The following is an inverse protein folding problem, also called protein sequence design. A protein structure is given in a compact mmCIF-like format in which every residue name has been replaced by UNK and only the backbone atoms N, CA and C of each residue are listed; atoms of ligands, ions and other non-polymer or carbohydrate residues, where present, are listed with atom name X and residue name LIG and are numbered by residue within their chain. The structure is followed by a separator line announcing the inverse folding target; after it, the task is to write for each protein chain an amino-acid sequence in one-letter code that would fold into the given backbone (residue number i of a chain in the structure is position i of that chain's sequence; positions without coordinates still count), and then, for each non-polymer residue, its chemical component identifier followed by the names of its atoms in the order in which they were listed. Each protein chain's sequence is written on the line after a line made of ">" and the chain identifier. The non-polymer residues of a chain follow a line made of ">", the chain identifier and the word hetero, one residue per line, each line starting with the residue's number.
data_IF_623450656358
#
_entry.id   IF_623450656358
#
_cell.length_a   1.000
_cell.length_b   1.000
_cell.length_c   1.000
_cell.angle_alpha   90.00
_cell.angle_beta   90.00
_cell.angle_gamma   90.00
#
_symmetry.space_group_name_H-M   'P 1'
#
loop_
_entity.id
_entity.type
_entity.pdbx_description
1 polymer ?
#
# COMPACT_ATOMS: atom_id res chain seq x y z
N UNK A 1 14.26 -27.78 0.66
CA UNK A 1 12.97 -27.41 -0.44
C UNK A 1 13.77 -26.91 -1.86
N UNK A 2 13.37 -27.38 -2.56
CA UNK A 2 13.29 -27.13 -4.49
C UNK A 2 12.86 -25.78 -4.22
N UNK A 3 14.08 -25.03 -4.77
CA UNK A 3 13.27 -23.47 -4.65
C UNK A 3 13.12 -23.62 -6.37
N UNK A 4 12.19 -23.19 -6.65
CA UNK A 4 11.61 -23.80 -8.71
C UNK A 4 12.59 -22.85 -9.07
N UNK A 5 12.96 -23.21 -9.87
CA UNK A 5 14.09 -22.60 -10.85
C UNK A 5 13.46 -21.41 -11.38
N UNK A 6 12.19 -21.44 -11.43
CA UNK A 6 11.66 -19.65 -12.29
C UNK A 6 11.43 -18.62 -11.24
N UNK A 7 12.03 -19.11 -10.24
CA UNK A 7 11.65 -18.59 -8.89
C UNK A 7 12.65 -17.05 -8.75
N UNK A 8 13.98 -17.22 -9.36
CA UNK A 8 14.75 -17.31 -8.52
C UNK A 8 15.12 -14.92 -8.74
N UNK A 9 13.82 -14.62 -9.87
CA UNK A 9 13.56 -13.21 -9.52
C UNK A 9 12.72 -13.15 -9.18
N UNK A 10 12.28 -11.99 -8.44
CA UNK A 10 10.41 -12.11 -8.07
C UNK A 10 9.96 -10.47 -8.23
N UNK A 11 9.43 -10.32 -9.29
CA UNK A 11 8.62 -8.64 -9.66
C UNK A 11 7.64 -8.26 -8.43
N UNK A 12 8.04 -6.71 -7.80
CA UNK A 12 7.51 -6.42 -6.33
C UNK A 12 6.46 -5.58 -7.12
N UNK A 13 5.26 -5.46 -6.18
CA UNK A 13 4.05 -4.50 -6.69
C UNK A 13 3.52 -4.31 -7.97
N UNK A 14 3.42 -5.26 -8.56
CA UNK A 14 2.84 -5.25 -10.26
C UNK A 14 1.40 -5.27 -10.01
N UNK A 15 1.17 -4.25 -10.44
CA UNK A 15 -0.48 -3.64 -10.35
C UNK A 15 -1.05 -4.57 -11.11
N UNK A 16 -2.53 -4.76 -10.98
CA UNK A 16 -3.68 -5.51 -12.51
C UNK A 16 -3.45 -4.84 -13.68
N UNK A 17 -3.27 -3.64 -13.77
CA UNK A 17 -3.04 -2.66 -14.99
C UNK A 17 -2.56 -1.50 -15.31
N UNK A 18 -1.76 -1.18 -15.80
CA UNK A 18 -0.94 0.05 -16.56
C UNK A 18 -1.34 0.82 -17.19
N UNK A 19 -1.32 2.17 -17.22
CA UNK A 19 -1.41 3.28 -18.14
C UNK A 19 -0.82 2.75 -19.72
N UNK A 20 -1.44 2.74 -20.43
CA UNK A 20 -0.94 2.31 -21.75
C UNK A 20 -0.09 3.45 -22.50
N UNK A 21 0.62 3.28 -22.99
CA UNK A 21 1.61 4.68 -24.00
C UNK A 21 2.25 5.73 -22.53
N UNK A 22 2.22 5.54 -21.49
CA UNK A 22 2.97 5.76 -20.39
C UNK A 22 4.48 4.85 -19.73
N UNK A 23 5.52 5.61 -19.28
CA UNK A 23 6.79 5.08 -18.72
C UNK A 23 6.02 4.02 -17.76
N UNK A 24 6.61 2.47 -17.86
CA UNK A 24 6.74 2.25 -16.76
C UNK A 24 7.52 1.65 -15.86
N UNK A 25 7.63 1.85 -14.83
CA UNK A 25 8.52 0.76 -14.08
C UNK A 25 8.26 -0.19 -13.47
N UNK A 26 9.34 -1.31 -13.51
CA UNK A 26 9.27 -2.55 -13.29
C UNK A 26 10.31 -2.71 -11.82
N UNK A 27 9.43 -2.95 -11.15
CA UNK A 27 10.47 -3.27 -9.97
C UNK A 27 10.62 -4.97 -9.23
N UNK A 28 12.01 -5.28 -9.43
CA UNK A 28 11.83 -6.79 -9.30
C UNK A 28 13.30 -7.27 -8.28
N UNK A 29 13.48 -7.77 -7.42
CA UNK A 29 14.38 -8.74 -6.26
C UNK A 29 15.28 -9.48 -7.38
N UNK A 30 16.49 -9.40 -7.18
CA UNK A 30 17.09 -11.03 -7.58
C UNK A 30 17.75 -11.49 -5.91
N UNK A 31 17.05 -12.78 -6.26
CA UNK A 31 17.07 -13.20 -5.33
C UNK A 31 18.92 -14.15 -4.87
N UNK A 32 19.09 -14.74 -4.13
CA UNK A 32 20.47 -15.77 -3.66
C UNK A 32 20.90 -16.57 -4.83
N UNK A 33 20.17 -17.25 -5.52
CA UNK A 33 20.15 -18.36 -6.17
C UNK A 33 20.24 -17.85 -7.69
N UNK A 34 20.26 -16.54 -8.07
CA UNK A 34 20.69 -16.20 -9.29
C UNK A 34 21.52 -14.85 -9.14
N UNK A 35 22.62 -15.45 -9.90
CA UNK A 35 23.63 -14.43 -10.54
C UNK A 35 23.69 -13.62 -11.71
N UNK A 36 23.45 -12.06 -11.87
CA UNK A 36 23.24 -11.17 -12.54
C UNK A 36 24.16 -11.23 -13.59
N UNK A 37 24.13 -10.93 -15.12
CA UNK A 37 25.15 -10.57 -15.43
C UNK A 37 24.70 -9.02 -16.54
N UNK A 38 25.06 -8.49 -17.35
CA UNK A 38 25.04 -7.14 -17.43
C UNK A 38 24.41 -7.53 -19.20
N UNK A 39 23.80 -8.97 -19.77
CA UNK A 39 23.46 -8.81 -21.04
C UNK A 39 21.96 -9.85 -20.46
N UNK A 40 21.79 -9.59 -18.73
CA UNK A 40 20.06 -10.27 -18.98
C UNK A 40 19.18 -9.00 -18.79
N UNK A 41 17.64 -9.15 -18.70
CA UNK A 41 16.84 -8.32 -19.55
C UNK A 41 15.92 -8.44 -18.64
N UNK A 42 14.86 -7.78 -19.00
CA UNK A 42 13.38 -7.46 -18.38
C UNK A 42 12.35 -7.80 -19.67
N UNK A 43 11.70 -8.45 -19.88
CA UNK A 43 10.47 -8.08 -20.61
C UNK A 43 9.53 -8.22 -20.34
N UNK A 44 8.82 -7.64 -21.34
CA UNK A 44 7.08 -7.17 -21.61
C UNK A 44 6.67 -8.34 -22.34
N UNK A 45 5.74 -9.42 -22.18
CA UNK A 45 5.24 -10.42 -22.59
C UNK A 45 3.86 -10.85 -22.76
N UNK A 46 3.00 -10.95 -24.22
CA UNK A 46 2.36 -11.75 -23.65
C UNK A 46 1.90 -12.28 -23.00
N UNK A 47 0.90 -13.06 -21.71
CA UNK A 47 0.45 -14.63 -21.44
C UNK A 47 0.16 -15.03 -22.92
N UNK A 48 0.78 -16.57 -22.44
CA UNK A 48 0.68 -17.67 -23.11
C UNK A 48 1.78 -17.76 -24.63
N UNK A 49 2.99 -16.52 -24.32
CA UNK A 49 4.24 -17.11 -24.47
C UNK A 49 5.03 -18.77 -24.57
N UNK A 50 5.50 -18.93 -25.21
CA UNK A 50 6.03 -19.51 -25.76
C UNK A 50 7.76 -19.90 -25.46
N UNK A 51 8.51 -19.19 -26.05
CA UNK A 51 9.85 -18.33 -25.87
C UNK A 51 9.90 -17.28 -25.13
N UNK A 52 11.60 -17.26 -24.68
CA UNK A 52 12.23 -15.92 -24.96
C UNK A 52 12.33 -14.76 -26.01
N UNK A 53 12.07 -15.30 -27.06
CA UNK A 53 11.99 -14.35 -28.65
C UNK A 53 10.23 -14.23 -28.41
N UNK A 54 9.08 -14.16 -27.79
CA UNK A 54 8.19 -13.89 -27.89
C UNK A 54 7.73 -12.30 -27.14
N UNK A 55 8.69 -12.23 -26.77
CA UNK A 55 8.88 -10.62 -26.27
C UNK A 55 8.14 -9.84 -27.18
N UNK A 56 7.28 -8.59 -26.22
CA UNK A 56 6.59 -7.55 -26.86
C UNK A 56 7.70 -6.45 -26.77
N UNK A 57 8.51 -5.64 -25.68
CA UNK A 57 9.37 -5.14 -25.48
C UNK A 57 10.49 -6.05 -24.29
N UNK A 58 11.38 -5.12 -24.35
CA UNK A 58 12.77 -5.04 -23.21
C UNK A 58 13.29 -3.98 -22.98
N UNK A 59 13.97 -3.69 -21.86
CA UNK A 59 15.01 -3.38 -21.33
C UNK A 59 16.13 -4.00 -20.61
N UNK A 60 17.23 -4.07 -20.60
CA UNK A 60 18.44 -4.48 -20.61
C UNK A 60 18.19 -4.38 -18.55
N UNK A 61 18.69 -5.23 -17.97
CA UNK A 61 18.56 -5.38 -16.66
C UNK A 61 20.09 -4.87 -16.23
N UNK A 62 20.01 -3.18 -15.61
CA UNK A 62 21.35 -3.19 -15.16
C UNK A 62 22.17 -4.01 -13.89
N UNK A 63 23.24 -4.12 -14.28
CA UNK A 63 24.29 -4.75 -13.34
C UNK A 63 24.44 -3.93 -11.95
N UNK A 64 23.94 -4.79 -11.03
CA UNK A 64 24.45 -3.65 -9.53
C UNK A 64 25.74 -3.47 -9.37
N UNK A 65 26.39 -2.67 -9.02
CA UNK A 65 27.35 -1.98 -8.69
C UNK A 65 27.78 -2.70 -7.17
N UNK A 66 28.50 -3.65 -7.06
CA UNK A 66 29.64 -4.10 -6.32
C UNK A 66 28.58 -5.13 -5.66
N UNK A 67 27.93 -6.06 -6.70
CA UNK A 67 27.13 -7.53 -6.99
C UNK A 67 28.40 -7.84 -5.61
N UNK A 68 27.61 -8.69 -4.78
CA UNK A 68 28.37 -10.21 -3.58
C UNK A 68 27.37 -11.01 -4.16
N UNK A 69 28.19 -12.81 -4.99
CA UNK A 69 27.14 -13.68 -5.28
C UNK A 69 26.95 -13.92 -3.66
N UNK A 70 25.49 -14.83 -3.93
CA UNK A 70 24.88 -15.12 -3.25
C UNK A 70 24.04 -13.93 -2.45
N UNK A 71 23.90 -12.60 -2.88
CA UNK A 71 23.27 -11.40 -2.47
C UNK A 71 21.97 -11.53 -2.75
N UNK A 72 21.10 -10.65 -2.00
CA UNK A 72 19.35 -10.10 -2.19
C UNK A 72 19.79 -8.82 -3.01
N UNK A 73 19.11 -8.74 -4.07
CA UNK A 73 19.65 -7.02 -4.50
C UNK A 73 18.08 -6.94 -5.17
N UNK A 74 17.47 -5.15 -5.07
CA UNK A 74 16.65 -4.56 -5.52
C UNK A 74 16.81 -3.90 -6.47
N UNK A 75 15.94 -4.25 -7.54
CA UNK A 75 16.64 -3.28 -9.28
C UNK A 75 14.83 -2.75 -9.25
N UNK A 76 15.40 -1.84 -10.45
CA UNK A 76 13.78 -1.32 -11.22
C UNK A 76 14.87 -1.13 -12.75
N UNK A 77 13.96 -1.00 -13.66
CA UNK A 77 14.41 -0.81 -15.04
C UNK A 77 12.96 0.10 -15.21
N UNK A 78 12.58 0.82 -16.77
CA UNK A 78 11.59 1.76 -17.29
C UNK A 78 11.66 1.30 -18.32
N UNK A 79 10.67 1.20 -18.65
CA UNK A 79 10.47 0.70 -20.32
C UNK A 79 9.49 2.28 -20.88
N UNK A 80 10.56 2.83 -21.41
CA UNK A 80 9.67 4.26 -22.34
C UNK A 80 7.75 4.25 -22.74
N UNK A 81 7.68 5.05 -22.80
CA UNK A 81 5.87 5.29 -23.37
C UNK A 81 6.07 4.48 -24.54
N UNK A 82 6.74 5.11 -24.95
CA UNK A 82 6.63 4.55 -26.77
C UNK A 82 6.82 3.20 -27.08
N UNK A 83 7.43 2.31 -26.06
CA UNK A 83 7.54 0.94 -26.55
C UNK A 83 6.75 -0.15 -25.60
N UNK A 84 5.79 0.94 -24.70
CA UNK A 84 4.53 0.01 -23.44
C UNK A 84 3.59 -0.06 -24.23
N UNK A 85 3.18 -1.57 -24.10
CA UNK A 85 1.70 -1.53 -25.23
C UNK A 85 0.50 -0.59 -25.30
N UNK A 86 -0.36 -0.62 -26.17
CA UNK A 86 -1.86 -0.28 -26.42
C UNK A 86 -2.96 -0.80 -25.52
N UNK A 87 -3.96 0.02 -25.31
CA UNK A 87 -4.88 -0.69 -25.09
C UNK A 87 -5.61 -1.71 -25.95
N UNK A 88 -5.04 -3.06 -25.92
CA UNK A 88 -5.20 -3.79 -27.05
C UNK A 88 -6.66 -4.88 -26.03
N UNK A 89 -6.35 -5.03 -24.98
CA UNK A 89 -7.49 -5.72 -23.89
C UNK A 89 -6.55 -7.13 -24.01
N UNK A 90 -5.25 -7.21 -23.97
CA UNK A 90 -4.44 -8.49 -23.80
C UNK A 90 -3.90 -8.49 -22.67
N UNK A 91 -3.92 -9.38 -21.83
CA UNK A 91 -2.38 -9.69 -20.39
C UNK A 91 -1.31 -10.19 -21.12
N UNK A 92 -0.38 -9.32 -20.11
CA UNK A 92 1.06 -9.10 -20.19
C UNK A 92 1.77 -9.47 -19.12
N UNK A 93 2.77 -9.92 -18.63
CA UNK A 93 3.76 -10.34 -17.78
C UNK A 93 4.83 -9.90 -18.07
N UNK A 94 5.74 -9.37 -16.93
CA UNK A 94 7.05 -9.19 -16.94
C UNK A 94 7.91 -10.65 -16.80
N UNK A 95 8.80 -10.82 -17.78
CA UNK A 95 10.22 -11.87 -17.57
C UNK A 95 11.43 -11.44 -17.32
N UNK A 96 11.97 -11.92 -16.32
CA UNK A 96 13.09 -11.96 -16.41
C UNK A 96 13.96 -13.16 -17.01
N UNK A 97 14.81 -12.42 -18.39
CA UNK A 97 15.47 -13.64 -19.30
C UNK A 97 16.84 -13.22 -18.82
N UNK A 98 17.19 -14.03 -18.83
CA UNK A 98 19.25 -14.49 -18.27
C UNK A 98 20.23 -14.01 -19.78
N UNK A 99 21.55 -14.08 -19.64
CA UNK A 99 22.03 -13.66 -21.27
C UNK A 99 22.09 -15.41 -21.60
N UNK A 100 21.73 -16.41 -21.37
CA UNK A 100 21.47 -17.99 -21.21
C UNK A 100 20.36 -17.70 -22.22
N UNK A 101 19.33 -16.99 -21.67
CA UNK A 101 18.07 -17.16 -22.90
C UNK A 101 16.71 -18.04 -21.95
N UNK A 102 17.16 -18.46 -20.41
CA UNK A 102 16.49 -18.64 -19.66
C UNK A 102 15.33 -17.82 -18.64
N UNK A 103 14.54 -18.21 -18.55
CA UNK A 103 13.34 -17.47 -17.60
C UNK A 103 13.59 -17.56 -16.18
N UNK A 104 13.76 -16.49 -15.74
CA UNK A 104 14.21 -16.83 -14.22
C UNK A 104 13.40 -16.08 -13.45
N UNK A 105 12.32 -15.90 -13.62
CA UNK A 105 10.95 -14.95 -12.88
C UNK A 105 10.30 -14.69 -14.07
N UNK A 106 8.95 -14.67 -13.09
CA UNK A 106 7.39 -14.29 -14.23
C UNK A 106 6.60 -13.29 -13.54
N UNK A 107 5.68 -11.98 -13.48
CA UNK A 107 4.85 -11.68 -12.76
C UNK A 107 3.75 -12.18 -12.46
N UNK A 108 3.07 -11.61 -11.78
CA UNK A 108 1.55 -12.17 -12.20
C UNK A 108 1.23 -11.03 -13.34
N UNK A 109 -0.12 -11.42 -14.21
CA UNK A 109 -0.60 -11.03 -15.71
C UNK A 109 -1.09 -9.56 -14.88
N UNK A 110 -0.71 -8.90 -16.28
CA UNK A 110 -1.93 -7.33 -15.88
C UNK A 110 -1.99 -7.10 -17.50
N UNK A 111 -2.97 -6.20 -17.32
CA UNK A 111 -3.09 -5.51 -18.75
C UNK A 111 -2.81 -3.75 -18.84
N UNK A 112 -2.26 -3.48 -19.87
CA UNK A 112 -2.33 -2.03 -20.49
C UNK A 112 -4.04 -1.54 -20.66
N UNK A 113 -4.44 -1.13 -20.04
CA UNK A 113 -5.78 -0.37 -19.79
C UNK A 113 -5.41 1.50 -20.17
N UNK A 114 -6.46 2.33 -20.35
CA UNK A 114 -6.58 3.27 -19.95
C UNK A 114 -7.02 3.64 -18.23
N UNK A 115 -7.33 4.34 -17.42
CA UNK A 115 -7.72 4.42 -16.86
C UNK A 115 -9.50 5.25 -17.24
N UNK A 116 -10.53 3.90 -17.61
CA UNK A 116 -11.83 4.20 -17.62
C UNK A 116 -12.22 4.67 -16.12
N UNK A 117 -12.78 6.15 -16.67
CA UNK A 117 -13.20 6.69 -14.96
C UNK A 117 -14.28 5.99 -14.15
N UNK A 118 -15.07 4.60 -15.15
CA UNK A 118 -15.77 3.57 -14.29
C UNK A 118 -15.01 2.74 -13.64
N UNK A 119 -13.72 2.26 -13.86
CA UNK A 119 -13.25 1.33 -12.93
C UNK A 119 -12.60 2.21 -11.43
N UNK A 120 -12.11 3.25 -11.52
CA UNK A 120 -11.89 3.82 -10.30
C UNK A 120 -12.98 4.65 -9.61
N UNK A 121 -14.32 4.83 -10.65
CA UNK A 121 -15.17 5.14 -9.65
C UNK A 121 -16.49 3.79 -8.84
N UNK A 122 -15.52 2.58 -9.01
CA UNK A 122 -16.66 1.77 -8.75
C UNK A 122 -15.42 0.85 -7.52
N UNK A 123 -15.72 1.72 -6.18
CA UNK A 123 -14.64 0.58 -4.95
C UNK A 123 -16.27 -0.45 -4.32
N UNK A 124 -15.58 -1.95 -4.34
CA UNK A 124 -16.64 -2.60 -4.06
C UNK A 124 -16.33 -2.90 -2.85
N UNK A 125 -17.35 -2.84 -1.64
CA UNK A 125 -17.13 -3.06 -0.26
C UNK A 125 -17.76 -4.32 -0.59
N UNK A 126 -17.24 -5.65 0.14
CA UNK A 126 -17.47 -6.93 0.90
C UNK A 126 -18.42 -6.10 2.14
N UNK A 127 -19.52 -6.39 2.25
CA UNK A 127 -20.38 -5.97 3.38
C UNK A 127 -20.41 -7.17 4.10
N UNK A 128 -19.66 -7.51 5.22
CA UNK A 128 -19.81 -8.74 6.12
C UNK A 128 -20.97 -9.89 6.73
N UNK A 129 -22.10 -9.32 5.95
CA UNK A 129 -23.48 -9.99 6.76
C UNK A 129 -23.69 -10.63 5.22
N UNK A 130 -23.86 -12.03 4.85
CA UNK A 130 -23.73 -12.63 3.89
C UNK A 130 -25.05 -12.65 3.13
N UNK A 131 -24.84 -12.14 2.47
CA UNK A 131 -26.02 -11.42 1.23
C UNK A 131 -24.53 -10.80 0.34
N UNK A 132 -25.39 -12.03 -1.05
CA UNK A 132 -25.57 -12.04 -2.32
C UNK A 132 -26.09 -10.60 -3.12
N UNK A 133 -25.63 -9.41 -2.68
CA UNK A 133 -26.14 -8.27 -2.76
C UNK A 133 -24.25 -7.38 -2.98
N UNK A 134 -24.15 -7.15 -4.52
CA UNK A 134 -23.06 -6.42 -4.79
C UNK A 134 -23.17 -5.15 -4.58
N UNK A 135 -22.87 -4.14 -3.71
CA UNK A 135 -23.11 -2.61 -3.68
C UNK A 135 -21.72 -2.30 -4.45
N UNK A 136 -22.67 -1.21 -5.57
CA UNK A 136 -21.77 -0.68 -6.33
C UNK A 136 -22.16 0.53 -6.09
N UNK A 137 -21.18 1.73 -5.68
CA UNK A 137 -21.09 2.88 -4.85
C UNK A 137 -20.30 3.46 -6.18
N UNK A 138 -20.72 4.65 -6.86
CA UNK A 138 -19.93 5.39 -7.36
C UNK A 138 -19.75 6.93 -6.88
N UNK A 139 -18.40 7.13 -7.84
CA UNK A 139 -17.73 8.40 -7.07
C UNK A 139 -18.18 9.57 -6.46
N UNK A 140 -19.40 9.54 -7.27
CA UNK A 140 -20.36 11.02 -6.83
C UNK A 140 -20.64 10.56 -5.40
N UNK A 141 -21.15 9.17 -4.86
CA UNK A 141 -21.59 8.73 -3.77
C UNK A 141 -20.75 8.74 -2.79
N UNK A 142 -19.33 8.45 -3.65
CA UNK A 142 -17.75 7.97 -2.24
C UNK A 142 -17.44 9.64 -1.90
N UNK A 143 -17.36 10.46 -2.78
CA UNK A 143 -17.79 11.80 -2.40
C UNK A 143 -18.29 12.28 -1.08
N UNK A 144 -19.50 12.73 -1.49
CA UNK A 144 -20.34 12.63 -0.82
C UNK A 144 -20.31 12.23 1.10
N UNK A 145 -20.09 10.95 1.17
CA UNK A 145 -19.49 9.67 2.27
C UNK A 145 -18.23 10.28 2.55
N UNK A 146 -17.63 10.52 1.98
CA UNK A 146 -16.36 11.41 2.54
C UNK A 146 -16.32 12.91 3.39
N UNK A 147 -17.06 13.62 2.32
CA UNK A 147 -17.40 15.28 2.81
C UNK A 147 -18.61 14.49 4.33
N UNK A 148 -19.57 13.66 3.78
CA UNK A 148 -20.04 13.52 5.52
C UNK A 148 -18.74 13.14 6.39
N UNK A 149 -18.39 11.79 6.42
CA UNK A 149 -17.43 11.38 7.47
C UNK A 149 -16.39 12.23 8.11
N UNK A 150 -16.10 13.47 6.80
CA UNK A 150 -15.51 14.47 7.44
C UNK A 150 -16.42 15.73 7.89
N UNK A 151 -16.95 15.94 7.94
CA UNK A 151 -18.45 16.53 8.83
C UNK A 151 -18.33 16.34 9.88
N UNK A 152 -18.78 14.63 10.15
CA UNK A 152 -18.84 13.95 11.95
C UNK A 152 -17.51 13.72 12.05
N UNK A 153 -16.37 14.28 11.67
CA UNK A 153 -15.40 14.39 12.11
C UNK A 153 -15.10 15.72 12.44
N UNK A 154 -15.08 16.65 12.12
CA UNK A 154 -15.57 17.88 12.58
C UNK A 154 -16.33 18.35 13.56
N UNK A 155 -17.29 17.45 13.67
CA UNK A 155 -18.14 17.86 14.44
C UNK A 155 -17.56 16.85 15.74
N UNK A 156 -16.92 15.52 15.74
CA UNK A 156 -16.58 14.89 16.63
C UNK A 156 -15.16 15.36 17.56
N UNK A 157 -14.48 16.29 16.62
CA UNK A 157 -13.46 16.95 17.36
C UNK A 157 -13.90 18.16 17.78
N UNK A 158 -14.99 18.58 17.93
CA UNK A 158 -15.23 20.58 18.48
C UNK A 158 -15.96 19.65 19.97
N UNK A 159 -16.82 18.23 20.10
CA UNK A 159 -17.50 17.47 20.94
C UNK A 159 -16.02 17.32 21.87
N UNK A 160 -15.32 16.59 21.39
CA UNK A 160 -14.20 16.33 22.42
C UNK A 160 -13.42 17.83 23.25
N UNK A 161 -13.02 18.39 22.52
CA UNK A 161 -12.49 19.61 22.68
C UNK A 161 -13.65 20.18 24.25
N UNK A 162 -14.75 20.51 24.10
CA UNK A 162 -15.58 20.97 24.89
C UNK A 162 -15.30 19.58 26.04
N UNK A 163 -15.87 18.80 25.47
CA UNK A 163 -15.86 17.36 27.13
C UNK A 163 -14.33 17.95 27.77
N UNK A 164 -12.84 17.81 27.01
CA UNK A 164 -12.08 18.09 27.65
C UNK A 164 -12.03 19.29 28.69
N UNK A 165 -12.49 20.26 28.22
CA UNK A 165 -12.52 21.38 28.89
C UNK A 165 -13.39 21.53 29.90
N UNK A 166 -14.20 20.61 30.00
CA UNK A 166 -14.96 20.54 31.35
C UNK A 166 -14.44 19.26 32.18
N UNK A 167 -14.10 18.80 31.18
CA UNK A 167 -12.86 17.89 32.32
C UNK A 167 -11.86 18.44 33.10
N UNK A 168 -11.59 19.22 32.77
CA UNK A 168 -10.43 20.71 33.60
C UNK A 168 -10.87 20.55 34.29
N UNK A 169 -12.51 21.68 34.06
CA UNK A 169 -12.76 22.13 35.18
C UNK A 169 -12.83 21.68 36.49
N UNK A 170 -14.45 20.72 36.30
CA UNK A 170 -14.06 19.88 37.28
C UNK A 170 -13.00 18.84 37.65
N UNK A 171 -11.90 18.76 36.92
CA UNK A 171 -10.88 18.23 37.92
C UNK A 171 -10.13 19.28 38.76
N UNK A 172 -10.43 20.75 38.47
CA UNK A 172 -10.15 22.28 39.20
C UNK A 172 -10.80 21.80 40.28
N UNK A 173 -12.45 21.96 40.14
CA UNK A 173 -13.28 21.98 41.50
C UNK A 173 -13.12 20.53 42.28
N UNK A 174 -12.70 19.69 41.87
CA UNK A 174 -12.32 18.40 43.00
C UNK A 174 -10.77 18.57 43.98
N UNK A 175 -9.86 19.01 42.81
CA UNK A 175 -8.92 19.83 43.84
C UNK A 175 -9.25 21.25 44.89
N UNK A 176 -9.92 21.89 44.72
CA UNK A 176 -10.84 22.84 45.31
C UNK A 176 -11.33 22.47 46.55
N UNK A 177 -12.26 21.78 46.35
CA UNK A 177 -12.80 20.76 47.62
C UNK A 177 -12.01 20.10 48.27
N UNK A 178 -11.30 19.28 47.77
CA UNK A 178 -10.22 18.50 48.56
C UNK A 178 -8.97 18.77 49.27
N UNK A 179 -9.14 20.20 48.99
CA UNK A 179 -7.90 21.28 50.11
C UNK A 179 -8.69 21.77 50.58
N UNK A 180 -10.07 22.15 50.56
CA UNK A 180 -10.88 23.02 51.44
C UNK A 180 -11.44 21.67 52.72
N UNK A 181 -11.73 20.44 52.71
CA UNK A 181 -12.08 19.23 52.87
C UNK A 181 -10.83 19.00 53.97
N UNK A 182 -9.70 19.18 53.37
CA UNK A 182 -8.45 18.59 54.56
C UNK A 182 -8.07 20.07 55.10
N UNK A 183 -8.43 20.97 54.70
CA UNK A 183 -8.06 22.31 55.78
C UNK A 183 -8.86 22.01 57.14
N UNK A 184 -10.73 21.64 56.65
CA UNK A 184 -11.67 21.46 57.96
C UNK A 184 -11.11 20.18 58.68
N UNK A 185 -10.80 19.22 57.84
CA UNK A 185 -9.97 18.03 58.77
C UNK A 185 -9.30 17.88 59.66
N UNK A 186 -8.13 19.15 59.56
CA UNK A 186 -7.12 19.62 60.12
C UNK A 186 -7.40 20.63 61.36
N UNK A 187 -8.27 21.81 60.77
CA UNK A 187 -8.63 22.63 62.07
C UNK A 187 -9.63 21.65 62.62
N UNK A 188 -10.02 20.74 63.04
CA UNK A 188 -11.49 19.61 63.91
C UNK A 188 -10.29 18.76 64.98
N UNK A 189 -8.95 18.26 63.90
CA UNK A 189 -8.18 17.77 64.53
C UNK A 189 -7.56 18.60 65.78
N UNK A 190 -7.23 20.23 65.10
CA UNK A 190 -6.56 20.84 66.07
C UNK A 190 -7.34 21.02 67.56
N UNK A 191 -8.63 21.78 66.85
CA UNK A 191 -9.88 21.78 68.00
C UNK A 191 -10.18 20.88 69.15
N UNK A 192 -9.80 19.63 68.52
CA UNK A 192 -10.29 17.79 69.44
C UNK A 192 -9.28 18.27 70.39
N UNK A 193 -7.40 18.48 70.08
CA UNK A 193 -6.22 18.06 70.69
C UNK A 193 -6.55 19.03 71.63
N UNK A 194 -6.89 20.73 71.22
CA UNK A 194 -7.12 21.64 72.86
C UNK A 194 -8.66 21.57 73.30
N UNK A 195 -9.23 20.58 73.51
CA UNK A 195 -10.22 20.41 74.09
C UNK A 195 -10.22 19.57 75.11
N UNK A 196 -8.91 18.57 75.09
CA UNK A 196 -8.47 17.24 76.30
C UNK A 196 -7.50 17.72 77.09
#
# INVERSE_FOLDING_TARGET
>A
METSNFAHVIFQNVGKSFLPQAPLECRYTLTPYITPHPKDWVGIFKVGWSTARDYYTFVWSPMPENYEPGSTAHRAVVFQAYYVPKSDGEFYQFCYVTHAGDIRGASTPFQFRSATPTEELLTVTEDDSNSDILVVTTKTGLLERVEEAQQERRELLKAMRLLQEEKQQLQEEQKRLAREREQERETCCLLRTHNQ
#
